data_IF_955491505528
#
_entry.id   IF_955491505528
#
_cell.length_a   1.000
_cell.length_b   1.000
_cell.length_c   1.000
_cell.angle_alpha   90.00
_cell.angle_beta   90.00
_cell.angle_gamma   90.00
#
_symmetry.space_group_name_H-M   'P 1'
#
loop_
_entity.id
_entity.type
_entity.pdbx_description
1 polymer ?
#
# COMPACT_ATOMS: atom_id res chain seq x y z
N UNK A 1 -24.52 -19.24 7.07
CA UNK A 1 -23.30 -18.39 6.68
C UNK A 1 -21.69 -18.82 6.71
N UNK A 2 -21.40 -19.74 7.91
CA UNK A 2 -20.32 -20.26 7.83
C UNK A 2 -19.66 -20.91 6.05
N UNK A 3 -20.54 -21.39 5.24
CA UNK A 3 -20.18 -22.31 4.14
C UNK A 3 -19.94 -20.94 2.86
N UNK A 4 -20.80 -20.18 3.15
CA UNK A 4 -20.72 -18.76 2.45
C UNK A 4 -19.04 -18.25 2.17
N UNK A 5 -19.03 -17.81 3.90
CA UNK A 5 -17.79 -16.89 3.65
C UNK A 5 -16.29 -18.24 3.40
N UNK A 6 -16.66 -19.18 3.38
CA UNK A 6 -15.47 -20.15 2.79
C UNK A 6 -15.51 -20.25 1.92
N UNK A 7 -16.64 -20.51 0.92
CA UNK A 7 -16.51 -20.26 -0.22
C UNK A 7 -16.28 -18.56 -1.13
N UNK A 8 -16.47 -17.90 -0.73
CA UNK A 8 -15.81 -16.41 -1.41
C UNK A 8 -14.57 -16.67 -0.78
N UNK A 9 -13.79 -16.74 0.32
CA UNK A 9 -12.77 -17.04 0.44
C UNK A 9 -11.97 -18.13 -1.04
N UNK A 10 -12.29 -19.21 -0.55
CA UNK A 10 -11.93 -19.97 -1.94
C UNK A 10 -11.80 -19.88 -3.48
N UNK A 11 -13.04 -18.64 -3.42
CA UNK A 11 -12.99 -18.00 -4.86
C UNK A 11 -11.63 -16.82 -5.15
N UNK A 12 -11.72 -16.16 -3.49
CA UNK A 12 -10.77 -15.34 -4.01
C UNK A 12 -8.94 -15.74 -3.46
N UNK A 13 -8.95 -17.15 -3.39
CA UNK A 13 -7.74 -17.63 -2.97
C UNK A 13 -7.55 -18.30 -4.76
N UNK A 14 -8.36 -18.26 -5.37
CA UNK A 14 -8.55 -18.84 -6.88
C UNK A 14 -7.63 -17.50 -7.23
N UNK A 15 -8.23 -16.41 -7.45
CA UNK A 15 -8.25 -15.34 -7.88
C UNK A 15 -6.34 -15.42 -7.86
N UNK A 16 -5.73 -14.87 -6.53
CA UNK A 16 -4.51 -14.81 -5.78
C UNK A 16 -3.67 -15.67 -6.70
N UNK A 17 -4.17 -16.93 -6.57
CA UNK A 17 -3.26 -18.49 -7.36
C UNK A 17 -2.99 -18.45 -9.01
N UNK A 18 -4.44 -17.40 -9.59
CA UNK A 18 -4.44 -16.92 -10.79
C UNK A 18 -3.23 -15.89 -10.83
N UNK A 19 -3.52 -15.38 -10.71
CA UNK A 19 -2.63 -13.73 -10.37
C UNK A 19 -0.94 -14.38 -10.38
N UNK A 20 -0.73 -14.75 -9.18
CA UNK A 20 0.52 -14.76 -8.94
C UNK A 20 1.10 -15.85 -9.71
N UNK A 21 0.55 -16.80 -10.79
CA UNK A 21 0.93 -17.82 -11.75
C UNK A 21 1.27 -17.30 -13.09
N UNK A 22 -0.22 -16.74 -13.54
CA UNK A 22 -0.49 -16.42 -15.21
C UNK A 22 -0.73 -15.03 -14.95
N UNK A 23 -0.92 -14.19 -14.33
CA UNK A 23 -1.07 -12.71 -14.45
C UNK A 23 -2.90 -12.24 -14.27
N UNK A 24 -3.01 -11.07 -14.54
CA UNK A 24 -4.10 -10.40 -14.92
C UNK A 24 -5.34 -11.18 -16.03
N UNK A 25 -4.32 -11.00 -16.73
CA UNK A 25 -4.84 -11.45 -17.86
C UNK A 25 -5.40 -12.40 -18.19
N UNK A 26 -5.14 -13.38 -17.80
CA UNK A 26 -5.76 -15.05 -17.72
C UNK A 26 -7.47 -14.94 -16.25
N UNK A 27 -7.27 -13.85 -15.44
CA UNK A 27 -8.64 -13.90 -15.07
C UNK A 27 -10.08 -13.76 -15.86
N UNK A 28 -10.81 -14.39 -15.55
CA UNK A 28 -12.17 -15.51 -16.25
C UNK A 28 -13.03 -15.86 -15.30
N UNK A 29 -14.12 -15.91 -15.20
CA UNK A 29 -15.48 -16.18 -14.90
C UNK A 29 -15.52 -17.88 -14.76
N UNK A 30 -14.51 -18.62 -15.81
CA UNK A 30 -14.76 -20.18 -16.42
C UNK A 30 -13.42 -20.53 -15.62
N UNK A 31 -12.43 -20.14 -15.83
CA UNK A 31 -11.09 -20.01 -15.37
C UNK A 31 -10.98 -19.92 -13.29
N UNK A 32 -11.96 -18.85 -13.19
CA UNK A 32 -11.76 -18.76 -11.44
C UNK A 32 -12.70 -19.76 -11.11
N UNK A 33 -13.64 -19.69 -11.46
CA UNK A 33 -14.27 -21.13 -10.93
C UNK A 33 -14.22 -22.62 -11.22
N UNK A 34 -13.55 -23.04 -12.25
CA UNK A 34 -12.61 -24.35 -11.96
C UNK A 34 -11.58 -24.39 -10.95
N UNK A 35 -10.63 -23.46 -10.50
CA UNK A 35 -9.69 -23.21 -9.73
C UNK A 35 -10.07 -23.52 -8.55
N UNK A 36 -11.18 -22.48 -8.28
CA UNK A 36 -11.71 -22.58 -7.20
C UNK A 36 -12.56 -23.90 -6.46
N UNK A 37 -12.79 -24.72 -8.32
CA UNK A 37 -13.77 -25.67 -7.69
C UNK A 37 -15.40 -25.57 -7.11
N UNK A 38 -15.70 -24.66 -7.75
CA UNK A 38 -17.08 -24.11 -7.69
C UNK A 38 -17.92 -24.11 -8.93
N UNK A 39 -19.14 -23.90 -8.64
CA UNK A 39 -19.85 -23.33 -10.37
C UNK A 39 -19.39 -21.59 -10.10
N UNK A 40 -19.88 -21.25 -11.58
CA UNK A 40 -19.85 -20.20 -12.23
C UNK A 40 -21.26 -19.36 -11.26
N UNK A 41 -22.03 -19.91 -11.14
CA UNK A 41 -23.51 -19.17 -10.49
C UNK A 41 -23.12 -18.85 -9.04
N UNK A 42 -21.87 -19.30 -8.41
CA UNK A 42 -21.77 -18.93 -7.19
C UNK A 42 -20.87 -17.66 -6.67
N UNK A 43 -19.68 -17.31 -7.77
CA UNK A 43 -19.25 -16.27 -8.78
C UNK A 43 -20.11 -14.79 -8.68
N UNK A 44 -21.51 -15.27 -9.74
CA UNK A 44 -22.37 -14.37 -10.04
C UNK A 44 -23.31 -13.86 -8.38
N UNK A 45 -23.45 -14.74 -7.96
CA UNK A 45 -24.10 -14.54 -6.55
C UNK A 45 -23.75 -14.34 -5.62
N UNK A 46 -22.36 -14.40 -5.67
CA UNK A 46 -21.43 -13.67 -4.40
C UNK A 46 -20.67 -12.65 -4.67
N UNK A 47 -20.72 -12.39 -5.79
CA UNK A 47 -19.85 -11.19 -6.18
C UNK A 47 -20.32 -10.18 -7.24
N UNK A 48 -21.33 -10.65 -7.67
CA UNK A 48 -21.78 -9.71 -8.56
C UNK A 48 -21.74 -10.74 -10.38
N UNK A 49 -20.39 -10.56 -10.08
CA UNK A 49 -20.19 -10.80 -11.32
C UNK A 49 -17.69 -10.98 -11.51
N UNK A 50 -17.34 -10.97 -12.39
CA UNK A 50 -16.05 -11.11 -12.48
C UNK A 50 -15.03 -9.10 -12.04
N UNK A 51 -16.13 -8.39 -12.74
CA UNK A 51 -15.46 -7.17 -12.21
C UNK A 51 -15.42 -6.62 -11.00
N UNK A 52 -16.46 -6.81 -10.07
CA UNK A 52 -16.92 -6.95 -8.75
C UNK A 52 -16.52 -7.82 -8.01
N UNK A 53 -15.52 -9.19 -8.31
CA UNK A 53 -14.67 -9.77 -7.72
C UNK A 53 -13.56 -9.47 -8.07
N UNK A 54 -13.26 -8.43 -9.43
CA UNK A 54 -11.99 -8.15 -9.14
C UNK A 54 -11.57 -7.23 -8.51
N UNK A 55 -12.61 -5.85 -7.98
CA UNK A 55 -12.93 -4.92 -7.43
C UNK A 55 -12.59 -4.77 -5.52
N UNK A 56 -13.05 -5.78 -5.19
CA UNK A 56 -13.16 -6.62 -3.93
C UNK A 56 -11.66 -7.53 -3.47
N UNK A 57 -11.39 -8.09 -4.88
CA UNK A 57 -10.25 -8.48 -4.49
C UNK A 57 -9.15 -7.73 -4.38
N UNK A 58 -8.93 -6.68 -5.32
CA UNK A 58 -7.72 -5.49 -5.39
C UNK A 58 -7.56 -4.87 -4.29
N UNK A 59 -9.24 -4.61 -3.82
CA UNK A 59 -9.15 -3.31 -2.71
C UNK A 59 -8.57 -4.52 -1.09
N UNK A 60 -8.66 -5.39 -1.09
CA UNK A 60 -8.39 -6.25 -0.18
C UNK A 60 -7.21 -6.52 -0.01
N UNK A 61 -6.18 -6.65 -0.95
CA UNK A 61 -4.77 -6.70 -1.14
C UNK A 61 -3.81 -5.25 -0.96
N UNK A 62 -4.83 -4.23 -1.61
CA UNK A 62 -3.82 -3.20 -1.34
C UNK A 62 -3.30 -2.60 0.27
N UNK A 63 -2.21 -2.12 0.41
CA UNK A 63 -2.25 -1.84 1.66
C UNK A 63 -2.39 -0.32 1.81
N UNK A 64 -2.25 0.52 1.00
CA UNK A 64 -2.91 1.51 1.45
C UNK A 64 -4.07 2.23 1.62
N UNK A 65 -4.74 1.27 0.40
CA UNK A 65 -6.24 1.25 0.33
C UNK A 65 -6.72 0.64 1.88
N UNK A 66 -6.65 -0.17 2.78
CA UNK A 66 -6.78 -0.32 3.82
C UNK A 66 -5.90 -0.09 5.56
N UNK A 67 -5.18 0.85 5.15
CA UNK A 67 -4.39 1.38 6.25
C UNK A 67 -5.27 2.23 7.01
N UNK A 68 -5.31 2.06 8.03
CA UNK A 68 -6.13 2.69 9.22
C UNK A 68 -5.27 4.48 9.45
N UNK A 69 -6.36 5.25 9.89
CA UNK A 69 -5.72 5.97 10.40
C UNK A 69 -5.60 6.17 12.15
N UNK A 70 -6.28 5.21 12.53
CA UNK A 70 -5.67 5.21 13.75
C UNK A 70 -4.36 4.25 14.52
N UNK A 71 -3.54 4.36 13.30
CA UNK A 71 -2.29 3.65 13.14
C UNK A 71 -1.20 4.48 13.47
N UNK A 72 -1.68 6.00 13.05
CA UNK A 72 -0.66 7.00 13.92
C UNK A 72 -1.30 7.45 15.13
N UNK A 73 -0.27 7.29 16.00
CA UNK A 73 -0.11 7.89 17.59
C UNK A 73 0.38 9.70 17.29
N UNK A 74 -0.51 10.17 17.94
CA UNK A 74 0.33 11.31 18.23
C UNK A 74 1.09 11.84 19.36
N UNK A 75 1.30 10.60 20.01
CA UNK A 75 2.65 10.73 20.79
C UNK A 75 3.69 10.56 20.31
N UNK A 76 3.44 9.49 19.23
CA UNK A 76 5.09 9.15 18.69
C UNK A 76 4.39 8.60 16.68
N UNK A 77 4.50 9.90 16.39
CA UNK A 77 4.17 10.51 14.81
C UNK A 77 5.35 9.92 14.58
N UNK A 78 6.88 9.95 14.24
CA UNK A 78 7.99 9.33 14.00
C UNK A 78 7.53 7.91 14.31
N UNK A 79 7.61 7.03 15.01
CA UNK A 79 7.58 5.77 15.23
C UNK A 79 6.65 5.09 14.57
N UNK A 80 5.57 6.25 14.20
CA UNK A 80 4.23 5.13 13.91
C UNK A 80 4.38 6.00 12.39
N UNK A 81 5.32 6.57 11.51
CA UNK A 81 5.48 6.48 10.20
C UNK A 81 6.26 5.54 10.05
N UNK A 82 7.21 5.47 10.63
CA UNK A 82 8.24 4.30 10.54
C UNK A 82 8.01 3.22 10.51
N UNK A 83 7.12 2.73 11.35
CA UNK A 83 6.21 1.37 10.88
C UNK A 83 5.96 1.35 9.88
N UNK A 84 4.88 2.54 9.58
CA UNK A 84 3.75 2.27 8.48
C UNK A 84 4.65 1.73 7.16
N UNK A 85 5.96 2.61 6.80
CA UNK A 85 6.08 2.25 5.38
C UNK A 85 7.34 1.59 5.77
N UNK A 86 8.11 0.35 6.97
CA UNK A 86 8.20 -0.87 7.00
C UNK A 86 7.25 -1.92 6.95
N UNK A 87 6.12 -1.76 7.55
CA UNK A 87 4.92 -2.70 7.09
C UNK A 87 4.85 -2.59 5.28
N UNK A 88 4.60 -1.83 4.55
CA UNK A 88 4.67 -1.13 3.09
C UNK A 88 5.71 -2.36 2.16
N UNK A 89 7.33 -1.76 3.01
CA UNK A 89 7.98 -2.70 2.71
C UNK A 89 8.08 -4.22 2.32
N UNK A 90 8.03 -4.38 3.76
CA UNK A 90 7.58 -5.84 4.08
C UNK A 90 6.31 -6.58 3.37
N UNK A 91 5.58 -6.16 3.06
CA UNK A 91 4.17 -6.79 2.22
C UNK A 91 4.57 -6.28 0.91
N UNK A 92 4.61 -5.32 0.22
CA UNK A 92 5.45 -5.61 -1.27
C UNK A 92 6.49 -6.35 -1.43
N UNK A 93 7.22 -7.07 -0.34
CA UNK A 93 8.57 -7.60 -0.70
C UNK A 93 8.03 -9.17 -0.74
N UNK A 94 6.87 -9.53 -0.19
CA UNK A 94 6.53 -10.65 -0.06
C UNK A 94 5.33 -11.11 -0.39
N UNK A 95 4.51 -10.32 -0.92
CA UNK A 95 3.37 -10.32 -1.99
C UNK A 95 4.08 -10.06 -3.30
N UNK A 96 3.84 -11.27 -3.76
CA UNK A 96 4.14 -11.82 -5.52
C UNK A 96 2.97 -10.76 -6.42
N UNK A 97 1.49 -11.30 -5.59
CA UNK A 97 0.60 -10.61 -6.15
C UNK A 97 0.53 -8.87 -6.05
N UNK A 98 0.69 -8.58 -4.74
CA UNK A 98 0.45 -7.18 -4.61
C UNK A 98 1.68 -6.26 -5.62
N UNK A 99 2.68 -6.66 -6.18
CA UNK A 99 3.95 -5.98 -7.04
C UNK A 99 2.70 -6.76 -8.51
N UNK A 100 2.49 -7.45 -8.83
CA UNK A 100 1.89 -7.68 -10.49
C UNK A 100 0.91 -7.14 -10.42
N UNK A 101 -0.20 -6.43 -9.42
CA UNK A 101 -0.87 -5.60 -9.49
C UNK A 101 -0.03 -4.30 -9.24
N UNK A 102 0.72 -3.87 -8.61
CA UNK A 102 1.36 -2.66 -8.90
C UNK A 102 1.62 -2.24 -10.41
N UNK A 103 2.23 -3.36 -11.02
CA UNK A 103 2.64 -2.96 -12.53
C UNK A 103 1.85 -2.85 -12.93
N UNK A 104 0.36 -3.84 -12.90
CA UNK A 104 -0.62 -4.04 -14.03
C UNK A 104 -1.35 -2.20 -13.94
N UNK A 105 -1.37 -1.74 -12.75
CA UNK A 105 -2.18 -0.64 -12.86
C UNK A 105 -1.52 0.18 -13.39
N UNK A 106 -0.21 0.51 -13.30
CA UNK A 106 0.50 1.74 -14.42
C UNK A 106 0.08 1.32 -15.93
N UNK A 107 -0.20 0.28 -16.35
CA UNK A 107 -0.27 0.14 -18.13
C UNK A 107 -1.71 0.05 -18.24
N UNK A 108 -2.96 0.06 -17.25
CA UNK A 108 -4.24 -0.43 -17.52
C UNK A 108 -5.17 0.88 -16.92
N UNK A 109 -5.83 1.36 -17.31
CA UNK A 109 -6.89 2.46 -16.72
C UNK A 109 -8.36 1.72 -17.36
N UNK A 110 -8.87 1.18 -15.96
CA UNK A 110 -10.50 0.58 -16.62
C UNK A 110 -10.98 0.93 -15.14
N UNK A 111 -12.25 0.98 -14.73
CA UNK A 111 -13.46 1.58 -13.30
C UNK A 111 -12.69 0.64 -11.84
N UNK A 112 -12.01 -0.89 -12.01
CA UNK A 112 -11.80 -1.16 -10.88
C UNK A 112 -10.72 -0.72 -10.38
N UNK A 113 -8.90 -0.44 -11.33
CA UNK A 113 -7.74 0.52 -11.18
C UNK A 113 -8.25 2.17 -10.97
N UNK A 114 -9.75 2.78 -11.12
CA UNK A 114 -9.83 3.96 -10.52
C UNK A 114 -10.52 4.13 -9.30
N UNK A 115 -11.49 2.93 -9.01
CA UNK A 115 -11.98 2.83 -7.68
C UNK A 115 -10.53 2.43 -6.53
N UNK A 116 -9.86 1.84 -7.11
CA UNK A 116 -8.74 1.45 -6.36
C UNK A 116 -7.63 2.62 -5.96
N UNK A 117 -7.49 3.67 -6.89
CA UNK A 117 -6.62 4.73 -6.72
C UNK A 117 -7.48 5.57 -5.96
N UNK A 118 -8.74 6.16 -6.24
CA UNK A 118 -9.56 6.92 -5.08
C UNK A 118 -9.72 6.47 -4.24
N UNK A 119 -9.50 5.47 -3.46
CA UNK A 119 -9.71 4.50 -2.26
C UNK A 119 -8.61 5.04 -1.53
N UNK A 120 -7.02 4.99 -2.01
CA UNK A 120 -5.78 4.74 -1.97
C UNK A 120 -5.68 6.04 -1.40
N UNK A 121 -6.23 7.42 -2.70
CA UNK A 121 -6.04 8.96 -2.19
C UNK A 121 -7.23 9.25 -0.94
N UNK A 122 -8.29 9.04 -1.08
CA UNK A 122 -9.09 9.26 0.01
C UNK A 122 -8.02 8.95 1.54
N UNK A 123 -7.41 7.58 1.66
CA UNK A 123 -6.90 7.40 2.57
C UNK A 123 -5.79 8.05 2.73
N UNK A 124 -5.03 8.09 1.93
CA UNK A 124 -3.94 9.32 2.26
C UNK A 124 -4.57 10.59 2.20
N UNK A 125 -5.27 11.43 2.17
CA UNK A 125 -5.60 12.70 2.73
C UNK A 125 -5.79 12.79 3.67
N UNK A 126 -6.65 11.01 4.31
CA UNK A 126 -6.91 11.03 5.99
C UNK A 126 -5.60 11.51 6.52
N UNK A 127 -4.74 10.24 6.28
CA UNK A 127 -3.64 10.49 6.77
C UNK A 127 -2.53 11.29 6.81
N UNK A 128 -2.51 12.00 6.01
CA UNK A 128 -2.28 13.33 6.02
C UNK A 128 -2.29 14.09 6.46
N UNK A 129 -3.86 14.15 6.73
CA UNK A 129 -4.71 15.63 7.63
C UNK A 129 -4.27 14.94 9.49
N UNK A 130 -4.25 13.72 9.23
CA UNK A 130 -4.19 13.52 11.12
C UNK A 130 -2.21 14.09 11.28
N UNK A 131 -1.47 13.45 10.16
CA UNK A 131 -0.13 14.09 10.51
C UNK A 131 0.21 15.37 10.26
N UNK A 132 -0.02 16.09 10.12
CA UNK A 132 -0.54 17.71 10.03
C UNK A 132 -1.00 17.96 11.04
N UNK A 133 -2.17 17.64 11.65
CA UNK A 133 -2.51 18.26 12.68
C UNK A 133 -1.99 17.79 14.13
N UNK A 134 -1.41 16.66 14.10
CA UNK A 134 -0.67 16.37 14.94
C UNK A 134 1.06 16.93 15.44
N UNK A 135 1.34 17.69 13.53
CA UNK A 135 2.54 18.03 13.76
C UNK A 135 2.53 19.67 14.24
N UNK A 136 1.51 19.93 13.53
CA UNK A 136 1.36 21.40 13.54
C UNK A 136 1.82 21.93 12.05
N UNK A 137 2.42 20.74 11.03
CA UNK A 137 3.04 21.22 9.93
C UNK A 137 1.92 21.42 8.76
N UNK A 138 2.36 22.07 7.61
CA UNK A 138 1.98 22.49 6.77
C UNK A 138 1.52 20.97 5.78
N UNK A 139 0.10 20.80 5.28
CA UNK A 139 -0.61 19.72 4.88
C UNK A 139 0.22 19.44 3.68
N UNK A 140 0.66 19.93 2.87
CA UNK A 140 1.07 19.95 1.59
C UNK A 140 2.73 19.42 1.83
N UNK A 141 3.81 19.81 2.84
CA UNK A 141 4.84 19.32 2.98
C UNK A 141 4.70 18.04 3.55
N UNK A 142 3.63 17.68 4.03
CA UNK A 142 3.28 16.07 4.53
C UNK A 142 2.91 15.24 3.40
N UNK A 143 2.35 15.66 2.49
CA UNK A 143 1.75 15.51 1.10
C UNK A 143 2.90 15.14 0.39
N UNK A 144 3.44 15.62 0.37
CA UNK A 144 5.03 15.62 -0.54
C UNK A 144 5.97 14.28 0.08
N UNK A 145 6.26 14.49 1.23
CA UNK A 145 7.05 13.98 2.35
C UNK A 145 6.90 12.24 2.19
N UNK A 146 5.39 12.20 1.94
CA UNK A 146 4.44 10.65 2.37
C UNK A 146 4.96 10.38 0.55
N UNK A 147 4.55 10.99 0.21
CA UNK A 147 4.58 11.09 -2.06
C UNK A 147 5.86 10.29 -2.17
N UNK A 148 6.59 10.91 -1.79
CA UNK A 148 7.73 10.89 -2.23
C UNK A 148 8.63 9.22 -1.66
N UNK A 149 8.45 9.11 -0.22
CA UNK A 149 8.50 7.93 0.11
C UNK A 149 7.87 6.36 0.01
N UNK A 150 6.29 6.29 -0.29
CA UNK A 150 6.08 5.24 -0.62
C UNK A 150 6.30 5.28 -1.87
N UNK A 151 6.56 6.28 -3.00
CA UNK A 151 7.09 5.86 -3.99
C UNK A 151 8.20 5.33 -4.66
N UNK A 152 9.35 5.90 -3.87
CA UNK A 152 10.37 5.01 -3.81
C UNK A 152 10.40 3.71 -3.60
N UNK A 153 9.86 3.56 -2.44
CA UNK A 153 9.35 2.09 -1.75
C UNK A 153 8.99 1.39 -2.81
N UNK A 154 8.27 2.16 -3.17
CA UNK A 154 7.32 0.69 -4.56
C UNK A 154 8.00 0.82 -5.52
N UNK A 155 8.87 1.62 -6.48
CA UNK A 155 10.14 1.56 -7.48
C UNK A 155 11.04 0.57 -7.01
N UNK A 156 11.53 1.12 -5.84
CA UNK A 156 12.70 -0.02 -5.46
C UNK A 156 12.06 -1.43 -5.15
N UNK A 157 10.75 -1.57 -4.91
CA UNK A 157 10.90 -3.04 -4.61
C UNK A 157 9.92 -3.65 -6.08
N UNK A 158 10.07 -3.09 -7.12
CA UNK A 158 8.92 -3.42 -8.33
C UNK A 158 10.57 -3.20 -9.36
N UNK A 159 11.42 -2.38 -9.20
CA UNK A 159 12.58 -2.78 -9.91
C UNK A 159 13.78 -3.69 -9.77
N UNK A 160 13.69 -4.23 -8.60
CA UNK A 160 14.39 -4.46 -7.51
C UNK A 160 14.23 -6.60 -8.33
N UNK A 161 13.40 -6.66 -8.74
CA UNK A 161 12.72 -7.94 -9.28
C UNK A 161 13.70 -7.97 -10.96
N UNK A 162 13.62 -6.73 -11.58
CA UNK A 162 15.09 -6.86 -12.87
C UNK A 162 16.13 -6.34 -12.73
N UNK A 163 16.44 -6.11 -11.61
CA UNK A 163 17.97 -5.35 -11.13
C UNK A 163 18.05 -6.01 -9.67
N UNK A 164 19.54 -6.21 -9.66
CA UNK A 164 19.86 -7.05 -8.18
C UNK A 164 20.49 -6.06 -7.56
N UNK A 165 20.94 -4.46 -7.96
CA UNK A 165 21.26 -3.73 -7.38
C UNK A 165 20.91 -1.96 -7.69
N UNK A 166 20.79 -1.31 -7.03
CA UNK A 166 20.43 0.35 -7.08
C UNK A 166 21.14 1.19 -6.49
N UNK A 167 22.09 1.95 -6.79
CA UNK A 167 23.18 2.89 -6.79
C UNK A 167 24.12 2.39 -5.27
N UNK A 168 24.07 0.88 -6.01
CA UNK A 168 25.18 -0.22 -4.82
C UNK A 168 24.62 -0.36 -3.92
N UNK A 169 22.90 -0.33 -3.77
CA UNK A 169 22.44 -1.21 -2.52
C UNK A 169 21.66 -2.39 -3.13
N UNK A 170 22.00 -3.70 -2.55
CA UNK A 170 21.06 -4.87 -2.93
C UNK A 170 19.74 -5.17 -2.51
N UNK A 171 19.15 -5.17 -3.35
CA UNK A 171 17.76 -5.30 -3.40
C UNK A 171 17.67 -6.83 -3.60
N UNK A 172 18.25 -7.53 -3.55
CA UNK A 172 18.03 -8.74 -3.21
C UNK A 172 17.83 -9.42 -2.36
N UNK A 173 18.82 -9.25 -1.49
CA UNK A 173 19.06 -9.38 0.08
C UNK A 173 18.55 -8.58 1.19
N UNK A 174 17.90 -8.66 2.03
CA UNK A 174 17.53 -8.13 3.66
C UNK A 174 18.75 -7.17 4.11
N UNK A 175 20.09 -7.32 4.24
CA UNK A 175 21.03 -6.23 4.51
C UNK A 175 20.65 -5.04 4.07
N UNK A 176 20.50 -4.91 2.45
CA UNK A 176 20.39 -3.83 1.49
C UNK A 176 18.95 -2.99 1.77
N UNK A 177 17.84 -3.70 2.23
CA UNK A 177 16.64 -3.38 2.89
C UNK A 177 16.74 -2.67 4.54
N UNK A 178 17.77 -2.76 4.96
CA UNK A 178 17.70 -2.50 5.88
C UNK A 178 18.51 -1.02 6.19
N UNK A 179 19.07 -1.11 4.93
CA UNK A 179 20.29 0.52 4.60
C UNK A 179 18.81 1.46 3.81
N UNK A 180 17.88 1.17 3.01
CA UNK A 180 16.87 1.78 2.76
C UNK A 180 16.27 2.22 3.55
N UNK A 181 15.86 1.28 5.02
CA UNK A 181 14.48 1.43 5.67
C UNK A 181 15.64 2.49 6.69
N UNK A 182 16.78 2.19 6.76
CA UNK A 182 17.45 3.30 8.02
C UNK A 182 17.52 4.59 7.15
N UNK A 183 17.18 4.76 5.99
CA UNK A 183 17.55 5.90 4.91
C UNK A 183 15.93 6.95 5.19
N UNK A 184 15.23 5.74 5.16
CA UNK A 184 13.65 6.37 5.36
C UNK A 184 13.75 6.88 6.49
N UNK A 185 14.20 6.05 7.93
CA UNK A 185 14.17 6.52 9.24
C UNK A 185 14.37 7.85 9.54
N UNK A 186 16.10 8.19 8.92
CA UNK A 186 16.77 9.16 9.03
C UNK A 186 15.98 10.24 7.85
N UNK A 187 15.65 10.52 7.36
CA UNK A 187 14.55 11.43 6.61
C UNK A 187 13.34 11.97 7.63
N UNK A 188 12.47 11.00 7.67
CA UNK A 188 11.08 10.85 9.12
C UNK A 188 12.04 12.05 10.08
N UNK A 189 13.14 11.46 11.14
CA UNK A 189 13.39 12.29 12.24
C UNK A 189 14.16 13.11 11.42
N UNK A 190 14.60 13.48 10.17
CA UNK A 190 15.22 15.06 10.55
C UNK A 190 13.99 15.81 10.00
N UNK A 191 13.31 15.24 9.49
CA UNK A 191 11.67 16.20 9.10
C UNK A 191 10.94 16.29 10.39
N UNK A 192 10.31 15.78 11.45
CA UNK A 192 10.08 15.70 12.69
C UNK A 192 10.92 16.86 13.66
N UNK A 193 12.44 16.82 13.66
CA UNK A 193 13.19 17.77 14.65
C UNK A 193 13.01 18.83 13.84
N UNK A 194 12.88 19.22 12.31
CA UNK A 194 12.68 20.27 11.96
C UNK A 194 11.02 21.04 12.15
N UNK A 195 9.92 20.19 11.73
CA UNK A 195 8.79 20.76 12.69
C UNK A 195 8.90 20.97 13.60
N UNK A 196 9.34 20.10 15.18
CA UNK A 196 9.76 20.52 16.24
C UNK A 196 10.05 21.78 16.60
N UNK A 197 11.52 22.12 15.91
CA UNK A 197 11.95 23.52 15.87
C UNK A 197 11.25 24.55 15.49
N UNK A 198 10.62 24.37 14.58
CA UNK A 198 9.94 25.75 13.68
C UNK A 198 8.84 25.78 14.72
N UNK A 199 7.90 24.91 15.63
CA UNK A 199 7.11 25.17 16.13
C UNK A 199 7.71 25.77 17.93
N UNK A 200 8.79 25.43 17.92
CA UNK A 200 9.06 26.02 19.33
C UNK A 200 9.96 27.59 19.34
N UNK A 201 10.50 27.61 17.89
CA UNK A 201 10.84 29.44 17.77
C UNK A 201 9.64 29.81 17.37
N UNK A 202 8.45 29.66 17.29
CA UNK A 202 7.41 30.74 17.27
C UNK A 202 6.52 30.54 18.27
N UNK A 203 6.71 29.93 19.35
CA UNK A 203 5.83 29.66 20.51
C UNK A 203 6.72 31.09 21.36
N UNK A 204 8.37 30.88 21.17
CA UNK A 204 9.20 32.12 21.71
C UNK A 204 8.92 33.65 21.47
N UNK A 205 8.40 33.70 20.25
CA UNK A 205 8.30 34.98 19.07
C UNK A 205 6.77 35.44 19.85
N UNK A 206 6.53 35.06 20.45
CA UNK A 206 4.44 35.25 20.98
C UNK A 206 4.58 35.28 22.28
N UNK A 207 5.54 35.50 23.23
CA UNK A 207 5.85 35.67 24.89
C UNK A 207 7.42 36.48 24.91
N UNK A 208 7.85 37.36 24.41
CA UNK A 208 8.44 38.43 24.01
C UNK A 208 7.60 39.73 23.73
#
# INVERSE_FOLDING_TARGET
MKDRELTQQKILQAVDNIIANDGFERLGVNVIAQKAGVSKMLIYRYFGGLDDLIAQYLLSKDYWANTDIRAIDGADVAGSLKRMFREQIIQLRNDVTLRRLCRWELTTDNENIRQLRDRRERNGCELIKAVSGFTHSHHTEVAALATILSASISYLVLIGEQSSTYNGINLQGDEGWEQVIKGLDLMIDLWIKQVDELTNGQVNQLTD
#
